data_IF_034404704226
#
_entry.id   IF_034404704226
#
_cell.length_a   1.000
_cell.length_b   1.000
_cell.length_c   1.000
_cell.angle_alpha   90.00
_cell.angle_beta   90.00
_cell.angle_gamma   90.00
#
_symmetry.space_group_name_H-M   'P 1'
#
loop_
_entity.id
_entity.type
_entity.pdbx_description
1 polymer ?
#
# COMPACT_ATOMS: atom_id res chain seq x y z
N UNK A 1 6.99 22.17 -10.84
CA UNK A 1 7.51 20.61 -10.60
C UNK A 1 6.12 20.23 -9.92
N UNK A 2 6.37 18.84 -10.12
CA UNK A 2 4.57 18.11 -9.35
C UNK A 2 5.12 16.69 -8.95
N UNK A 3 6.76 16.70 -8.38
CA UNK A 3 7.25 15.46 -8.11
C UNK A 3 7.63 15.98 -6.92
N UNK A 4 7.24 15.56 -5.60
CA UNK A 4 7.27 16.30 -3.88
C UNK A 4 7.97 15.24 -3.14
N UNK A 5 8.11 13.77 -3.88
CA UNK A 5 9.24 13.36 -3.01
C UNK A 5 8.61 12.39 -1.41
N UNK A 6 7.55 13.18 -1.40
CA UNK A 6 7.15 12.11 -0.62
C UNK A 6 7.00 10.80 0.15
N UNK A 7 6.78 10.59 1.44
CA UNK A 7 6.58 9.13 1.90
C UNK A 7 5.89 8.15 1.37
N UNK A 8 5.91 6.93 1.44
CA UNK A 8 4.82 6.21 0.70
C UNK A 8 3.54 6.23 1.77
N UNK A 9 2.73 6.13 0.45
CA UNK A 9 1.17 6.34 1.15
C UNK A 9 0.63 7.44 1.97
N UNK A 10 1.49 7.95 2.36
CA UNK A 10 1.61 9.31 2.99
C UNK A 10 -0.10 10.41 2.38
N UNK A 11 -0.51 10.03 0.96
CA UNK A 11 -1.16 11.14 -0.06
C UNK A 11 -2.08 9.85 -0.31
N UNK A 12 -1.82 9.07 -0.60
CA UNK A 12 -2.76 8.34 -1.78
C UNK A 12 -2.91 7.11 -1.39
N UNK A 13 -3.41 6.10 -0.09
CA UNK A 13 -3.00 4.99 0.42
C UNK A 13 -3.60 4.35 0.02
N UNK A 14 -5.12 4.46 -0.71
CA UNK A 14 -5.74 3.45 -1.39
C UNK A 14 -5.04 2.64 -2.86
N UNK A 15 -4.74 4.04 -3.65
CA UNK A 15 -3.44 3.76 -4.49
C UNK A 15 -2.26 3.16 -4.78
N UNK A 16 -1.65 3.02 -3.86
CA UNK A 16 -0.39 2.12 -3.43
C UNK A 16 -0.82 0.88 -3.03
N UNK A 17 -1.52 0.76 -2.70
CA UNK A 17 -2.79 -0.88 -1.73
C UNK A 17 -2.82 -1.68 -2.96
N UNK A 18 -3.90 -0.64 -4.09
CA UNK A 18 -4.21 -1.31 -5.41
C UNK A 18 -2.71 -1.44 -5.92
N UNK A 19 -1.88 -0.95 -6.21
CA UNK A 19 -0.48 -1.05 -6.67
C UNK A 19 -0.26 -2.44 -5.93
N UNK A 20 0.35 -2.51 -4.89
CA UNK A 20 0.50 -3.73 -4.11
C UNK A 20 0.17 -5.20 -4.13
N UNK A 21 -0.99 -5.05 -4.18
CA UNK A 21 -2.35 -6.12 -4.81
C UNK A 21 -1.59 -6.57 -5.83
N UNK A 22 -1.40 -5.20 -7.18
CA UNK A 22 -1.30 -5.94 -8.41
C UNK A 22 -0.06 -6.87 -8.10
N UNK A 23 0.89 -6.28 -7.68
CA UNK A 23 2.23 -6.68 -7.72
C UNK A 23 1.91 -8.25 -6.88
N UNK A 24 1.57 -8.41 -5.66
CA UNK A 24 1.00 -9.33 -5.13
C UNK A 24 0.48 -10.54 -6.24
N UNK A 25 -0.42 -9.68 -6.69
CA UNK A 25 -1.59 -10.79 -8.36
C UNK A 25 -0.55 -11.46 -9.30
N UNK A 26 0.83 -11.26 -9.40
CA UNK A 26 2.00 -11.68 -10.47
C UNK A 26 3.19 -11.89 -10.06
N UNK A 27 2.97 -11.99 -8.81
CA UNK A 27 4.09 -12.66 -8.13
C UNK A 27 5.65 -12.14 -7.94
N UNK A 28 5.48 -10.55 -7.99
CA UNK A 28 6.44 -10.22 -8.27
C UNK A 28 7.72 -9.66 -6.83
N UNK A 29 8.64 -10.22 -6.93
CA UNK A 29 9.96 -11.15 -6.09
C UNK A 29 10.88 -9.66 -6.23
N UNK A 30 11.18 -8.55 -6.95
CA UNK A 30 11.86 -7.71 -7.57
C UNK A 30 12.16 -6.65 -6.24
N UNK A 31 12.77 -5.71 -6.11
CA UNK A 31 13.32 -4.46 -5.59
C UNK A 31 12.16 -3.70 -5.56
N UNK A 32 11.58 -3.22 -4.63
CA UNK A 32 10.87 -1.88 -4.17
C UNK A 32 11.58 -0.45 -4.10
N UNK A 33 12.14 0.16 -4.53
CA UNK A 33 13.32 1.50 -4.51
C UNK A 33 12.04 2.86 -4.00
N UNK A 34 12.17 3.35 -2.98
CA UNK A 34 11.97 4.81 -2.54
C UNK A 34 12.65 5.81 -3.41
N UNK A 35 12.01 7.01 -4.25
CA UNK A 35 12.63 8.07 -4.77
C UNK A 35 11.55 9.02 -3.69
N UNK A 36 12.47 9.43 -2.32
CA UNK A 36 12.07 10.45 -1.93
C UNK A 36 13.18 11.36 -1.81
N UNK A 37 12.06 12.83 -1.30
CA UNK A 37 13.38 13.92 -1.06
C UNK A 37 13.41 14.45 0.23
N UNK A 38 13.89 13.99 1.47
CA UNK A 38 13.67 14.03 2.93
C UNK A 38 14.41 15.38 3.47
N UNK A 39 15.89 15.91 2.81
CA UNK A 39 16.08 17.03 2.13
C UNK A 39 15.13 18.36 2.27
N UNK A 40 14.48 17.69 1.38
CA UNK A 40 13.44 19.13 0.46
C UNK A 40 12.15 19.29 1.56
N UNK A 41 12.00 18.47 2.66
CA UNK A 41 11.42 18.43 3.66
C UNK A 41 11.35 18.86 5.24
N UNK A 42 13.15 18.47 5.15
CA UNK A 42 14.00 18.52 6.85
C UNK A 42 13.54 17.43 7.76
N UNK A 43 13.64 16.34 6.74
CA UNK A 43 12.94 15.31 7.72
C UNK A 43 14.41 14.56 7.70
N UNK A 44 14.72 13.51 8.93
CA UNK A 44 15.70 12.54 8.91
C UNK A 44 15.78 11.80 8.61
N UNK A 45 16.61 11.70 6.87
CA UNK A 45 16.34 10.32 6.02
C UNK A 45 16.35 9.14 6.37
N UNK A 46 17.32 8.66 7.21
CA UNK A 46 17.14 7.42 7.84
C UNK A 46 16.27 6.95 8.47
N UNK A 47 15.65 8.04 9.40
CA UNK A 47 13.96 7.61 10.13
C UNK A 47 13.27 7.36 9.09
N UNK A 48 13.42 7.90 7.77
CA UNK A 48 11.97 8.17 6.42
C UNK A 48 12.08 6.93 6.14
N UNK A 49 13.28 6.58 5.60
CA UNK A 49 13.63 5.29 4.43
C UNK A 49 12.70 4.20 5.56
N UNK A 50 13.73 4.28 7.21
CA UNK A 50 12.91 2.66 7.83
C UNK A 50 11.55 2.91 8.25
N UNK A 51 10.85 4.15 8.15
CA UNK A 51 9.58 3.94 8.16
C UNK A 51 8.98 3.55 6.96
N UNK A 52 9.44 4.20 5.86
CA UNK A 52 8.52 3.64 4.44
C UNK A 52 8.74 1.87 4.10
N UNK A 53 10.01 1.71 5.10
CA UNK A 53 10.15 0.02 4.84
C UNK A 53 9.18 -0.77 5.70
N UNK A 54 9.37 -0.23 6.59
CA UNK A 54 7.84 -0.88 7.86
C UNK A 54 6.45 -0.37 7.14
N UNK A 55 6.35 0.69 6.24
CA UNK A 55 4.88 1.04 6.03
C UNK A 55 4.68 -0.15 4.59
N UNK A 56 5.68 -0.13 3.75
CA UNK A 56 5.14 -1.17 2.74
C UNK A 56 5.00 -2.90 3.60
N UNK A 57 6.31 -3.17 4.28
CA UNK A 57 6.05 -4.34 4.51
C UNK A 57 4.50 -4.75 5.25
N UNK A 58 4.02 -3.89 5.86
CA UNK A 58 2.60 -3.68 6.66
C UNK A 58 1.59 -3.57 5.16
N UNK A 59 1.57 -2.85 4.54
CA UNK A 59 0.77 -2.93 3.39
C UNK A 59 0.80 -4.34 2.52
N UNK A 60 1.69 -4.58 2.20
CA UNK A 60 1.95 -6.04 1.81
C UNK A 60 1.73 -7.21 2.51
N UNK A 61 1.64 -7.28 3.81
CA UNK A 61 0.41 -8.24 4.48
C UNK A 61 -0.38 -8.16 4.53
N UNK A 62 -1.39 -6.66 4.65
CA UNK A 62 -2.68 -6.61 4.60
C UNK A 62 -3.44 -7.00 3.33
N UNK A 63 -2.60 -6.32 1.82
CA UNK A 63 -3.02 -6.79 0.70
C UNK A 63 -3.12 -8.19 0.59
N UNK A 64 -1.93 -9.63 1.10
CA UNK A 64 -1.70 -10.55 1.14
C UNK A 64 -3.39 -11.34 1.68
N UNK A 65 -3.63 -10.35 2.97
CA UNK A 65 -4.87 -11.17 3.86
C UNK A 65 -6.07 -10.87 3.33
N UNK A 66 -5.85 -9.81 2.18
CA UNK A 66 -6.83 -9.22 1.68
C UNK A 66 -7.44 -10.54 0.15
N UNK A 67 -6.19 -10.56 -0.43
CA UNK A 67 -5.76 -11.91 -1.62
C UNK A 67 -6.40 -13.30 -0.88
N UNK A 68 -5.86 -13.21 -0.03
CA UNK A 68 -6.30 -14.59 0.01
C UNK A 68 -7.64 -15.27 0.73
N UNK A 69 -8.66 -14.06 1.11
CA UNK A 69 -10.14 -14.03 1.63
C UNK A 69 -10.85 -14.35 0.15
N UNK A 70 -11.63 -15.40 0.28
CA UNK A 70 -12.07 -15.74 -1.38
C UNK A 70 -13.45 -14.69 -1.41
N UNK A 71 -14.04 -14.14 -0.26
CA UNK A 71 -14.93 -13.26 -0.39
C UNK A 71 -14.32 -11.93 -1.12
N UNK A 72 -13.07 -11.45 -1.17
CA UNK A 72 -12.73 -10.06 -1.71
C UNK A 72 -12.50 -10.44 -3.05
N UNK A 73 -11.82 -11.44 -3.73
CA UNK A 73 -11.68 -12.20 -5.19
C UNK A 73 -13.42 -12.21 -5.51
N UNK A 74 -14.13 -12.86 -5.13
CA UNK A 74 -15.40 -12.58 -5.79
C UNK A 74 -16.26 -11.54 -5.86
N UNK A 75 -15.52 -9.87 -4.77
CA UNK A 75 -16.28 -8.90 -4.46
C UNK A 75 -15.96 -8.27 -6.02
N UNK A 76 -14.56 -8.66 -6.11
CA UNK A 76 -13.34 -7.63 -7.39
C UNK A 76 -14.02 -8.48 -8.85
N UNK A 77 -14.23 -9.65 -9.10
CA UNK A 77 -15.04 -10.26 -10.18
C UNK A 77 -16.42 -9.81 -10.42
N UNK A 78 -17.27 -9.68 -9.64
CA UNK A 78 -18.70 -9.29 -9.73
C UNK A 78 -18.92 -7.71 -10.03
N UNK A 79 -17.57 -6.95 -10.04
CA UNK A 79 -17.16 -5.14 -9.70
C UNK A 79 -17.80 -4.42 -8.67
N UNK A 80 -18.33 -5.55 -8.11
CA UNK A 80 -18.91 -4.50 -6.23
C UNK A 80 -17.87 -4.06 -5.63
N UNK A 81 -17.89 -3.00 -6.01
CA UNK A 81 -16.60 -1.73 -5.44
C UNK A 81 -17.52 -1.63 -3.90
N UNK A 82 -18.89 -1.66 -3.72
CA UNK A 82 -19.01 -1.21 -2.32
C UNK A 82 -18.73 -2.20 -1.31
N UNK A 83 -18.57 -4.16 -1.57
CA UNK A 83 -18.04 -5.03 -1.04
C UNK A 83 -16.39 -4.70 -0.63
N UNK A 84 -15.57 -4.90 -1.55
CA UNK A 84 -14.82 -4.61 -2.04
C UNK A 84 -13.86 -3.49 -1.31
N UNK A 85 -14.37 -1.98 -1.45
CA UNK A 85 -13.93 -1.07 -0.59
C UNK A 85 -13.74 -1.27 1.46
N UNK A 86 -15.51 -1.74 1.50
CA UNK A 86 -15.78 -2.11 2.83
C UNK A 86 -14.77 -2.69 2.96
N UNK A 87 -14.31 -4.18 2.39
CA UNK A 87 -13.13 -5.17 2.95
C UNK A 87 -11.94 -4.52 3.08
N UNK A 88 -11.40 -4.21 1.99
CA UNK A 88 -10.22 -3.11 2.53
C UNK A 88 -10.50 -2.12 3.52
N UNK A 89 -11.56 -1.24 3.86
CA UNK A 89 -11.36 -0.55 4.80
C UNK A 89 -11.28 -0.91 6.07
N UNK A 90 -12.45 -2.25 6.43
CA UNK A 90 -12.35 -3.03 7.69
C UNK A 90 -10.96 -3.52 8.08
N UNK A 91 -10.01 -4.02 7.15
CA UNK A 91 -8.18 -4.63 7.18
C UNK A 91 -7.54 -3.51 7.82
N UNK A 92 -7.58 -2.28 7.16
CA UNK A 92 -6.81 -1.20 7.45
C UNK A 92 -6.92 -0.73 8.83
N UNK A 93 -7.88 -0.29 9.35
CA UNK A 93 -8.81 0.45 10.17
C UNK A 93 -8.91 -0.42 11.50
N UNK A 94 -8.48 -1.95 11.21
CA UNK A 94 -8.74 -2.84 12.60
C UNK A 94 -6.99 -3.19 13.19
N UNK A 95 -6.13 -2.58 12.38
CA UNK A 95 -4.43 -2.65 12.84
C UNK A 95 -4.18 -1.10 13.63
N UNK A 96 -5.03 -0.47 13.88
CA UNK A 96 -4.96 0.73 15.43
C UNK A 96 -5.07 0.21 16.49
#
# INVERSE_FOLDING_TARGET
KRDDGLMVGAVNLPVILEFLHALEGIGYDGVIYFDTFPDATGIDPVAECAHNIETVEAMRALVRELAAAPEFAAALAAQDAVKSQRMLMQRLLART
#
